data_IF_743957210880
#
_entry.id   IF_743957210880
#
_cell.length_a   1.000
_cell.length_b   1.000
_cell.length_c   1.000
_cell.angle_alpha   90.00
_cell.angle_beta   90.00
_cell.angle_gamma   90.00
#
_symmetry.space_group_name_H-M   'P 1'
#
loop_
_entity.id
_entity.type
_entity.pdbx_description
1 polymer ?
#
# COMPACT_ATOMS: atom_id res chain seq x y z
N UNK A 1 16.68 -12.88 -15.56
CA UNK A 1 17.29 -12.26 -15.08
C UNK A 1 16.31 -11.43 -13.90
N UNK A 2 16.78 -12.05 -12.29
CA UNK A 2 16.52 -11.49 -11.03
C UNK A 2 16.14 -9.91 -11.19
N UNK A 3 15.12 -9.40 -11.72
CA UNK A 3 15.12 -8.33 -11.07
C UNK A 3 15.10 -8.14 -9.67
N UNK A 4 16.19 -7.81 -8.94
CA UNK A 4 16.58 -7.63 -7.51
C UNK A 4 16.30 -6.48 -7.65
N UNK A 5 15.15 -5.66 -7.35
CA UNK A 5 15.04 -4.12 -6.93
C UNK A 5 15.47 -4.13 -5.88
N UNK A 6 16.19 -3.39 -5.61
CA UNK A 6 16.92 -2.57 -4.41
C UNK A 6 16.22 -1.81 -4.00
N UNK A 7 15.05 -2.17 -3.01
CA UNK A 7 14.28 -1.23 -2.53
C UNK A 7 14.58 -0.41 -1.54
N UNK A 8 15.16 1.08 -1.61
CA UNK A 8 15.99 1.67 -0.40
C UNK A 8 14.64 2.01 0.07
N UNK A 9 14.49 2.23 1.47
CA UNK A 9 13.25 2.58 2.53
C UNK A 9 13.32 3.94 1.46
N UNK A 10 12.19 4.20 1.88
CA UNK A 10 11.24 5.36 1.71
C UNK A 10 11.66 6.77 2.73
N UNK A 11 12.58 7.77 2.55
CA UNK A 11 13.05 9.01 3.66
C UNK A 11 11.56 9.46 4.22
N UNK A 12 10.61 9.11 5.11
CA UNK A 12 9.22 9.25 5.92
C UNK A 12 9.89 10.93 6.07
N UNK A 13 10.75 11.64 6.40
CA UNK A 13 10.94 12.58 7.20
C UNK A 13 10.72 13.76 6.02
N UNK A 14 11.42 13.19 4.89
CA UNK A 14 11.70 14.24 3.57
C UNK A 14 10.50 14.04 2.95
N UNK A 15 9.34 13.36 3.05
CA UNK A 15 8.31 12.58 2.08
C UNK A 15 6.85 13.44 2.55
N UNK A 16 6.76 14.59 1.74
CA UNK A 16 5.43 15.54 1.71
C UNK A 16 4.29 14.36 1.47
N UNK A 17 3.09 14.62 2.76
CA UNK A 17 1.84 13.88 2.72
C UNK A 17 0.67 14.79 3.19
N UNK A 18 -0.51 14.59 2.83
CA UNK A 18 -1.30 13.55 1.63
C UNK A 18 -0.45 13.81 0.27
N UNK A 19 -0.43 12.58 -0.43
CA UNK A 19 -0.09 12.42 -2.14
C UNK A 19 -1.27 11.74 -2.81
N UNK A 20 -1.20 12.35 -3.98
CA UNK A 20 -2.40 11.65 -4.40
C UNK A 20 -1.81 9.76 -5.08
N UNK A 21 -2.96 9.24 -5.89
CA UNK A 21 -2.69 7.53 -5.98
C UNK A 21 -1.72 7.08 -6.69
N UNK A 22 -1.16 8.31 -7.35
CA UNK A 22 0.01 7.44 -8.28
C UNK A 22 1.66 7.86 -7.42
N UNK A 23 1.57 8.48 -7.37
CA UNK A 23 2.62 8.65 -6.17
C UNK A 23 2.16 7.25 -5.31
N UNK A 24 1.13 7.67 -4.15
CA UNK A 24 1.20 6.24 -3.72
C UNK A 24 1.41 4.73 -4.28
N UNK A 25 0.74 4.66 -5.41
CA UNK A 25 1.32 3.42 -6.35
C UNK A 25 2.24 3.35 -6.61
N UNK A 26 3.15 3.84 -6.79
CA UNK A 26 5.27 4.19 -7.04
C UNK A 26 5.91 4.20 -5.77
N UNK A 27 5.45 4.70 -4.28
CA UNK A 27 5.87 4.13 -3.01
C UNK A 27 5.36 3.08 -3.06
N UNK A 28 4.20 2.19 -3.05
CA UNK A 28 4.48 0.93 -2.50
C UNK A 28 5.17 0.49 -3.60
N UNK A 29 4.88 0.40 -5.02
CA UNK A 29 5.81 -0.45 -5.59
C UNK A 29 7.01 -0.05 -5.73
N UNK A 30 7.98 0.51 -5.55
CA UNK A 30 9.26 0.74 -5.86
C UNK A 30 10.02 1.00 -4.18
N UNK A 31 9.53 1.13 -3.10
CA UNK A 31 9.66 1.30 -1.58
C UNK A 31 8.98 0.34 -0.79
N UNK A 32 8.29 -0.16 -1.33
CA UNK A 32 7.51 -1.69 -0.43
C UNK A 32 6.33 -0.82 0.22
N UNK A 33 6.55 0.38 0.28
CA UNK A 33 5.42 1.30 1.83
C UNK A 33 3.96 0.66 1.67
N UNK A 34 3.52 0.61 2.80
CA UNK A 34 1.95 0.55 2.92
C UNK A 34 1.25 2.34 2.97
N UNK A 35 0.04 1.45 2.23
CA UNK A 35 -0.30 2.99 1.93
C UNK A 35 -2.10 3.03 2.44
N UNK A 36 -2.31 4.06 3.63
CA UNK A 36 -3.60 4.53 3.69
C UNK A 36 -4.45 5.23 3.16
N UNK A 37 -5.27 4.69 2.93
CA UNK A 37 -6.69 5.71 2.36
C UNK A 37 -7.81 6.06 3.51
N UNK A 38 -7.67 7.33 3.43
CA UNK A 38 -8.39 7.78 4.21
C UNK A 38 -9.39 8.90 4.01
N UNK A 39 -10.45 9.00 4.13
CA UNK A 39 -11.64 10.01 3.50
C UNK A 39 -13.20 10.04 4.65
N UNK A 40 -13.83 10.80 4.31
CA UNK A 40 -15.16 10.68 4.84
C UNK A 40 -15.93 9.50 5.18
N UNK A 41 -15.54 8.25 4.01
CA UNK A 41 -15.92 7.02 3.84
C UNK A 41 -15.42 5.70 3.64
N UNK A 42 -14.22 6.61 3.95
CA UNK A 42 -13.42 5.13 3.66
C UNK A 42 -12.02 5.00 4.62
N UNK A 43 -11.43 4.24 5.13
CA UNK A 43 -10.56 4.15 6.34
C UNK A 43 -9.68 2.74 5.83
N UNK A 44 -8.90 2.60 5.23
CA UNK A 44 -8.08 1.62 5.29
C UNK A 44 -6.31 1.71 5.01
N UNK A 45 -5.52 0.89 4.78
CA UNK A 45 -4.13 0.23 4.39
C UNK A 45 -3.89 -0.63 3.02
N UNK A 46 -3.09 -0.74 2.17
CA UNK A 46 -3.00 -1.24 1.22
C UNK A 46 -1.40 -1.99 1.49
N UNK A 47 -1.01 -2.69 0.80
CA UNK A 47 0.39 -3.24 0.60
C UNK A 47 0.27 -4.48 -0.52
N UNK A 48 1.47 -4.28 -1.16
CA UNK A 48 1.80 -4.97 -2.55
C UNK A 48 2.46 -6.21 -1.84
N UNK A 49 1.65 -7.45 -1.87
CA UNK A 49 2.54 -8.98 -1.91
C UNK A 49 2.62 -9.61 -3.39
N UNK A 50 4.10 -9.72 -3.27
CA UNK A 50 4.44 -10.77 -4.80
C UNK A 50 4.75 -12.21 -3.73
N UNK A 51 4.35 -12.97 -4.09
CA UNK A 51 4.24 -14.94 -3.92
C UNK A 51 4.97 -15.34 -5.52
N UNK A 52 5.73 -16.03 -5.23
CA UNK A 52 6.12 -17.13 -6.55
C UNK A 52 5.60 -18.37 -6.32
N UNK A 53 4.77 -18.96 -7.23
CA UNK A 53 4.13 -20.21 -7.48
C UNK A 53 4.56 -20.61 -8.40
N UNK A 54 4.27 -22.16 -8.34
CA UNK A 54 3.87 -23.04 -9.79
C UNK A 54 3.05 -22.74 -10.69
N UNK A 55 2.90 -22.33 -11.80
CA UNK A 55 1.83 -21.89 -12.57
C UNK A 55 2.28 -22.94 -13.86
N UNK A 56 1.44 -23.73 -15.03
CA UNK A 56 1.95 -23.90 -16.51
C UNK A 56 1.50 -22.50 -16.86
N UNK A 57 2.92 -22.52 -17.96
CA UNK A 57 3.17 -21.21 -18.75
C UNK A 57 3.73 -21.57 -20.14
N UNK A 58 2.90 -21.74 -21.13
CA UNK A 58 3.02 -22.33 -22.41
C UNK A 58 3.55 -24.23 -22.23
N UNK A 59 2.70 -24.72 -21.42
CA UNK A 59 2.42 -26.29 -20.98
C UNK A 59 3.27 -26.99 -20.31
N UNK A 60 4.35 -26.32 -19.72
CA UNK A 60 5.72 -26.12 -19.07
C UNK A 60 5.47 -25.88 -17.62
N UNK A 61 4.84 -26.43 -16.48
CA UNK A 61 5.82 -25.58 -15.44
C UNK A 61 6.66 -25.01 -14.96
N UNK A 62 6.41 -24.17 -14.51
CA UNK A 62 7.43 -22.96 -14.20
C UNK A 62 6.89 -21.96 -12.92
N UNK A 63 7.93 -21.63 -12.29
CA UNK A 63 7.34 -20.50 -11.02
C UNK A 63 7.20 -19.14 -11.84
N UNK A 64 6.07 -18.49 -11.35
CA UNK A 64 5.76 -17.54 -11.62
C UNK A 64 5.82 -16.69 -10.60
N UNK A 65 5.61 -14.75 -10.51
CA UNK A 65 5.28 -13.99 -9.11
C UNK A 65 4.13 -13.77 -9.55
N UNK A 66 3.11 -14.02 -8.59
CA UNK A 66 1.74 -13.39 -8.76
C UNK A 66 1.48 -12.01 -7.59
N UNK A 67 1.90 -11.23 -8.24
CA UNK A 67 1.32 -9.89 -7.40
C UNK A 67 -0.19 -9.82 -6.80
N UNK A 68 -0.63 -9.31 -5.46
CA UNK A 68 -1.68 -9.19 -5.03
C UNK A 68 -1.83 -7.82 -4.15
N UNK A 69 -2.51 -7.04 -4.56
CA UNK A 69 -2.58 -5.77 -3.82
C UNK A 69 -3.80 -6.78 -2.32
N UNK A 70 -3.54 -6.28 -1.19
CA UNK A 70 -3.85 -6.71 -0.16
C UNK A 70 -4.99 -4.93 0.41
N UNK A 71 -5.95 -5.08 1.04
CA UNK A 71 -6.64 -4.25 1.79
C UNK A 71 -7.16 -4.32 2.52
N UNK A 72 -7.10 -3.49 4.03
CA UNK A 72 -7.39 -3.76 5.16
C UNK A 72 -7.71 -2.65 6.07
N UNK A 73 -9.00 -3.12 7.08
CA UNK A 73 -9.41 -1.61 7.09
C UNK A 73 -9.38 -1.69 9.10
N UNK A 74 -9.67 -0.72 9.42
CA UNK A 74 -9.41 -0.59 11.21
C UNK A 74 -9.85 -1.32 12.30
N UNK A 75 -10.76 -2.44 11.22
CA UNK A 75 -11.22 -3.72 12.71
C UNK A 75 -10.90 -4.54 11.85
N UNK A 76 -9.27 -4.64 11.13
CA UNK A 76 -8.34 -5.95 10.56
C UNK A 76 -9.23 -6.99 9.35
N UNK A 77 -10.55 -6.40 9.13
CA UNK A 77 -11.22 -7.01 8.20
C UNK A 77 -10.32 -7.00 6.84
N UNK A 78 -10.86 -7.37 5.63
CA UNK A 78 -10.17 -7.23 3.94
C UNK A 78 -11.46 -6.13 3.83
N UNK A 79 -10.58 -5.54 2.61
CA UNK A 79 -12.00 -4.46 2.03
C UNK A 79 -12.51 -5.05 0.99
N UNK A 80 -14.16 -5.66 1.46
CA UNK A 80 -14.90 -6.33 0.35
C UNK A 80 -14.93 -5.49 -1.51
N UNK A 81 -14.97 -4.40 -1.43
CA UNK A 81 -14.84 -3.53 -2.58
C UNK A 81 -14.10 -2.04 -1.96
N UNK A 82 -13.53 -1.51 -3.57
CA UNK A 82 -12.49 -0.17 -3.42
C UNK A 82 -13.35 0.34 -4.98
N UNK A 83 -14.01 1.11 -4.58
CA UNK A 83 -14.65 2.08 -5.75
C UNK A 83 -13.03 2.87 -6.37
N UNK A 84 -12.87 2.59 -7.82
CA UNK A 84 -11.29 2.85 -8.48
C UNK A 84 -11.78 4.72 -8.33
N UNK A 85 -13.38 4.58 -8.76
CA UNK A 85 -13.43 6.36 -8.87
C UNK A 85 -13.06 7.26 -7.75
N UNK A 86 -13.74 6.69 -6.53
CA UNK A 86 -13.54 6.86 -5.30
C UNK A 86 -11.86 7.09 -5.31
N UNK A 87 -11.34 5.91 -5.27
CA UNK A 87 -9.67 6.14 -5.33
C UNK A 87 -9.07 7.16 -6.18
N UNK A 88 -9.63 7.42 -7.19
CA UNK A 88 -8.61 9.09 -7.99
C UNK A 88 -8.96 10.18 -7.47
N UNK A 89 -10.07 10.25 -6.31
CA UNK A 89 -10.04 11.90 -5.91
C UNK A 89 -9.53 11.62 -4.53
N UNK A 90 -9.28 11.00 -3.93
CA UNK A 90 -9.05 10.31 -1.99
C UNK A 90 -7.32 10.91 -2.35
N UNK A 91 -7.27 11.25 -1.30
CA UNK A 91 -5.84 11.52 -0.27
C UNK A 91 -5.02 10.14 0.10
N UNK A 92 -3.81 10.05 0.37
CA UNK A 92 -3.46 9.08 0.61
C UNK A 92 -1.96 9.26 1.18
N UNK A 93 -1.73 8.28 2.32
CA UNK A 93 -0.75 8.71 3.45
C UNK A 93 0.37 7.53 3.39
N UNK A 94 1.54 7.34 4.06
CA UNK A 94 1.98 6.58 4.40
C UNK A 94 1.62 5.54 5.53
N UNK A 95 1.29 4.52 5.33
CA UNK A 95 0.59 3.87 6.58
C UNK A 95 1.63 4.11 7.99
N UNK A 96 1.09 4.24 9.36
CA UNK A 96 1.78 4.28 10.38
C UNK A 96 1.74 2.81 11.20
N UNK A 97 2.26 2.50 12.12
CA UNK A 97 2.11 1.60 13.25
C UNK A 97 3.11 1.49 14.33
N UNK A 98 2.48 1.36 15.09
CA UNK A 98 3.03 1.63 16.78
C UNK A 98 4.61 0.57 17.18
N UNK A 99 4.62 0.60 18.17
CA UNK A 99 5.86 -0.08 18.50
C UNK A 99 6.26 -2.01 18.84
N UNK A 100 4.49 -2.27 18.42
CA UNK A 100 4.04 -3.70 18.30
C UNK A 100 3.59 -4.10 16.78
N UNK A 101 3.82 -2.95 16.31
CA UNK A 101 3.41 -3.15 14.56
C UNK A 101 1.98 -3.39 14.17
N UNK A 102 1.38 -2.76 15.09
CA UNK A 102 0.11 -2.83 14.71
C UNK A 102 -0.50 -1.20 14.20
N UNK A 103 -1.18 -1.14 13.32
CA UNK A 103 -1.72 -0.07 12.20
C UNK A 103 -2.30 1.33 13.33
N UNK A 104 -1.63 2.22 13.09
CA UNK A 104 -2.45 3.31 14.13
C UNK A 104 -3.29 4.52 12.97
N UNK A 105 -4.25 4.17 13.28
CA UNK A 105 -5.53 4.42 12.91
C UNK A 105 -5.43 5.83 13.06
N UNK A 106 -5.04 6.76 14.06
CA UNK A 106 -5.24 7.97 14.64
C UNK A 106 -5.09 9.16 13.12
N UNK A 107 -5.47 9.78 13.42
CA UNK A 107 -5.98 10.69 12.12
C UNK A 107 -4.54 11.41 11.59
N UNK A 108 -4.31 11.28 10.47
CA UNK A 108 -3.02 11.48 9.85
C UNK A 108 -2.89 13.08 9.73
N UNK A 109 -3.86 13.93 9.65
CA UNK A 109 -4.24 15.62 9.37
C UNK A 109 -3.89 16.46 10.92
N UNK A 110 -3.80 15.37 12.03
CA UNK A 110 -3.51 16.08 13.56
C UNK A 110 -2.28 15.92 13.39
N UNK A 111 -1.46 17.11 13.43
CA UNK A 111 -0.03 17.47 13.74
C UNK A 111 0.48 18.37 12.43
N UNK A 112 0.03 18.09 10.87
CA UNK A 112 -0.13 19.08 10.03
C UNK A 112 0.02 20.87 10.20
N UNK A 113 0.10 20.98 11.56
CA UNK A 113 -0.24 22.39 11.47
C UNK A 113 0.67 22.96 10.63
N UNK A 114 0.64 24.21 9.72
CA UNK A 114 0.87 25.15 8.97
C UNK A 114 1.73 26.26 10.16
#
# INVERSE_FOLDING_TARGET
MTQTTNNTLLNLEETTQPFDLATALRYMKEHGEFIRCKSATQDFYMYRDVQKRPAIVNGRRKFVDVETIWAFNQWGSTTTTINIADMLNEEYWIMKFDEHGNPDWSDPTVGAEV
#
